data_IF_033333738679
#
_entry.id   IF_033333738679
#
_cell.length_a   1.000
_cell.length_b   1.000
_cell.length_c   1.000
_cell.angle_alpha   90.00
_cell.angle_beta   90.00
_cell.angle_gamma   90.00
#
_symmetry.space_group_name_H-M   'P 1'
#
loop_
_entity.id
_entity.type
_entity.pdbx_description
1 polymer ?
#
# COMPACT_ATOMS: atom_id res chain seq x y z
N UNK A 1 27.96 -19.69 46.19
CA UNK A 1 28.36 -20.17 47.27
C UNK A 1 27.88 -18.97 48.30
N UNK A 2 27.88 -17.75 48.69
CA UNK A 2 27.51 -16.24 48.70
C UNK A 2 25.99 -16.23 49.16
N UNK A 3 25.43 -16.74 47.89
CA UNK A 3 23.92 -16.39 47.93
C UNK A 3 23.20 -18.06 48.95
N UNK A 4 23.35 -18.89 48.60
CA UNK A 4 23.84 -20.17 49.82
C UNK A 4 23.77 -19.87 50.71
N UNK A 5 24.68 -19.13 51.23
CA UNK A 5 25.21 -18.95 53.18
C UNK A 5 24.03 -18.17 53.38
N UNK A 6 23.96 -17.10 52.89
CA UNK A 6 22.66 -15.92 52.93
C UNK A 6 21.37 -16.25 53.45
N UNK A 7 21.08 -17.29 52.35
CA UNK A 7 19.77 -18.25 52.35
C UNK A 7 19.45 -19.02 53.60
N UNK A 8 20.81 -19.84 53.99
CA UNK A 8 20.49 -20.80 55.17
C UNK A 8 20.78 -19.95 56.45
N UNK A 9 21.55 -19.01 56.17
CA UNK A 9 21.30 -17.64 57.61
C UNK A 9 20.40 -16.92 58.21
N UNK A 10 18.95 -16.74 57.09
CA UNK A 10 17.68 -16.31 56.88
C UNK A 10 16.63 -17.30 57.04
N UNK A 11 17.19 -18.99 56.67
CA UNK A 11 16.29 -19.52 56.54
C UNK A 11 15.90 -20.25 58.00
N UNK A 12 16.80 -20.41 58.72
CA UNK A 12 17.03 -21.18 60.39
C UNK A 12 16.40 -20.52 61.29
N UNK A 13 16.66 -19.08 61.54
CA UNK A 13 16.12 -18.59 62.41
C UNK A 13 14.56 -18.69 61.99
N UNK A 14 14.10 -18.32 60.67
CA UNK A 14 12.50 -17.65 60.04
C UNK A 14 11.85 -19.17 60.78
N UNK A 15 12.70 -20.22 60.00
CA UNK A 15 12.18 -21.73 60.84
C UNK A 15 11.69 -21.55 62.31
N UNK A 16 12.66 -21.51 63.08
CA UNK A 16 12.44 -21.51 64.37
C UNK A 16 11.59 -20.19 64.67
N UNK A 17 11.12 -19.17 64.09
CA UNK A 17 10.36 -17.79 64.91
C UNK A 17 9.01 -18.41 63.90
N UNK A 18 8.52 -19.05 63.02
CA UNK A 18 7.65 -19.57 62.61
C UNK A 18 7.20 -21.14 63.85
N UNK A 19 8.45 -21.91 63.86
CA UNK A 19 7.52 -22.98 64.77
C UNK A 19 7.46 -22.70 66.58
N UNK A 20 7.82 -21.31 66.25
CA UNK A 20 7.36 -21.06 67.98
C UNK A 20 5.97 -19.72 67.78
N UNK A 21 5.40 -19.71 66.42
CA UNK A 21 4.33 -19.33 66.61
C UNK A 21 3.21 -20.34 66.17
N UNK A 22 3.21 -21.44 65.62
CA UNK A 22 2.40 -22.27 65.82
C UNK A 22 2.09 -23.06 67.48
N UNK A 23 3.36 -23.42 67.93
CA UNK A 23 3.08 -24.17 69.41
C UNK A 23 3.09 -23.17 70.59
N UNK A 24 3.27 -21.99 70.23
CA UNK A 24 3.62 -21.40 72.02
C UNK A 24 4.59 -21.78 72.46
N UNK A 25 4.08 -22.06 73.74
CA UNK A 25 5.29 -21.72 74.97
C UNK A 25 5.42 -23.64 75.16
N UNK A 26 5.21 -24.48 73.92
CA UNK A 26 5.32 -26.24 74.41
C UNK A 26 6.88 -26.37 74.19
N UNK A 27 7.08 -27.48 74.53
CA UNK A 27 9.07 -27.99 74.91
C UNK A 27 8.73 -29.32 74.42
N UNK A 28 9.85 -30.00 74.39
CA UNK A 28 10.33 -31.19 73.51
C UNK A 28 9.89 -31.85 72.36
N UNK A 29 8.93 -32.64 72.10
CA UNK A 29 8.85 -33.34 70.70
C UNK A 29 7.83 -32.64 69.91
N UNK A 30 6.83 -31.85 70.62
CA UNK A 30 5.85 -30.98 69.68
C UNK A 30 6.56 -30.00 69.16
N UNK A 31 7.68 -29.05 69.27
CA UNK A 31 8.33 -28.27 69.29
C UNK A 31 8.90 -28.52 67.88
N UNK A 32 10.01 -29.92 68.05
CA UNK A 32 11.15 -30.57 66.98
C UNK A 32 10.04 -30.53 65.58
N UNK A 33 8.82 -31.36 66.14
CA UNK A 33 7.86 -31.84 64.79
C UNK A 33 7.51 -30.21 64.06
N UNK A 34 6.77 -29.40 65.05
CA UNK A 34 7.08 -27.97 64.35
C UNK A 34 7.69 -27.27 63.54
N UNK A 35 8.61 -27.36 63.91
CA UNK A 35 10.23 -27.32 63.37
C UNK A 35 10.37 -27.46 61.90
N UNK A 36 10.16 -28.88 61.95
CA UNK A 36 10.35 -29.14 60.70
C UNK A 36 9.73 -29.44 60.11
N UNK A 37 8.17 -29.30 60.17
CA UNK A 37 6.71 -29.02 59.40
C UNK A 37 7.23 -27.40 58.35
N UNK A 38 7.27 -26.21 59.68
CA UNK A 38 8.43 -25.03 59.63
C UNK A 38 9.10 -25.07 58.09
N UNK A 39 9.97 -25.44 58.35
CA UNK A 39 11.31 -25.54 56.88
C UNK A 39 10.81 -26.43 56.07
N UNK A 40 9.54 -27.43 56.06
CA UNK A 40 9.03 -27.86 55.07
C UNK A 40 8.71 -27.08 54.37
N UNK A 41 7.85 -25.91 54.86
CA UNK A 41 6.69 -25.07 54.20
C UNK A 41 7.72 -23.85 53.87
N UNK A 42 8.66 -23.62 54.38
CA UNK A 42 9.53 -22.61 53.61
C UNK A 42 10.57 -23.22 52.31
N UNK A 43 11.11 -24.27 52.95
CA UNK A 43 11.20 -24.91 51.49
C UNK A 43 10.74 -25.18 50.16
N UNK A 44 9.12 -25.54 50.32
CA UNK A 44 8.33 -25.57 49.39
C UNK A 44 8.32 -24.00 48.83
N UNK A 45 8.07 -23.21 50.09
CA UNK A 45 8.37 -21.67 48.81
C UNK A 45 9.37 -21.20 48.32
N UNK A 46 10.46 -21.43 48.95
CA UNK A 46 11.81 -21.01 48.28
C UNK A 46 11.81 -21.89 47.22
N UNK A 47 11.67 -23.00 47.18
CA UNK A 47 11.70 -23.89 45.82
C UNK A 47 10.76 -23.18 44.94
N UNK A 48 9.58 -22.82 45.18
CA UNK A 48 8.22 -22.26 44.28
C UNK A 48 9.28 -20.46 43.84
N UNK A 49 9.87 -20.00 44.63
CA UNK A 49 10.30 -18.58 44.31
C UNK A 49 11.37 -18.57 43.59
N UNK A 50 12.06 -20.05 43.46
CA UNK A 50 13.19 -20.11 42.70
C UNK A 50 12.75 -20.06 41.11
N UNK A 51 11.98 -21.14 41.29
CA UNK A 51 11.00 -21.94 40.32
C UNK A 51 10.85 -20.85 39.16
N UNK A 52 10.02 -19.58 39.93
CA UNK A 52 9.46 -18.51 39.17
C UNK A 52 10.62 -17.60 38.70
N UNK A 53 11.42 -17.45 39.65
CA UNK A 53 12.70 -16.58 38.97
C UNK A 53 13.49 -17.56 37.97
N UNK A 54 13.57 -18.20 38.00
CA UNK A 54 14.17 -19.00 36.73
C UNK A 54 13.26 -19.09 35.52
N UNK A 55 12.07 -18.93 35.69
CA UNK A 55 11.14 -18.96 34.53
C UNK A 55 11.14 -17.87 34.34
N UNK A 56 11.19 -16.73 34.86
CA UNK A 56 11.11 -15.07 34.40
C UNK A 56 12.55 -15.08 33.87
N UNK A 57 14.13 -15.41 34.32
CA UNK A 57 14.90 -15.33 33.64
C UNK A 57 15.05 -15.85 32.21
N UNK A 58 14.55 -17.18 32.35
CA UNK A 58 14.40 -17.93 31.39
C UNK A 58 13.31 -17.27 29.78
N UNK A 59 12.43 -16.76 30.62
CA UNK A 59 11.63 -15.90 29.20
C UNK A 59 12.06 -14.39 28.70
N UNK A 60 12.69 -14.06 29.46
CA UNK A 60 13.58 -12.68 29.46
C UNK A 60 14.51 -13.20 28.50
N UNK A 61 15.48 -14.23 28.43
CA UNK A 61 16.55 -15.05 27.70
C UNK A 61 16.26 -15.45 26.79
N UNK A 62 15.17 -15.76 26.42
CA UNK A 62 14.15 -16.13 25.18
C UNK A 62 13.98 -15.18 24.35
N UNK A 63 13.33 -13.97 24.93
CA UNK A 63 12.99 -12.49 24.26
C UNK A 63 14.36 -11.75 23.40
N UNK A 64 15.24 -11.88 24.50
CA UNK A 64 17.04 -11.27 23.96
C UNK A 64 16.94 -11.97 22.79
N UNK A 65 17.17 -13.28 23.02
CA UNK A 65 17.66 -14.25 21.53
C UNK A 65 17.17 -14.09 20.42
N UNK A 66 15.38 -13.98 20.35
CA UNK A 66 14.54 -13.54 19.53
C UNK A 66 14.90 -12.25 18.87
N UNK A 67 15.60 -11.39 20.19
CA UNK A 67 15.42 -10.00 18.97
C UNK A 67 16.90 -9.63 18.64
N UNK A 68 17.99 -10.47 18.98
CA UNK A 68 19.13 -10.46 18.41
C UNK A 68 18.97 -11.34 17.02
N UNK A 69 18.17 -12.27 16.77
CA UNK A 69 18.22 -12.80 15.26
C UNK A 69 17.28 -12.45 14.20
N UNK A 70 16.52 -11.50 14.95
CA UNK A 70 16.02 -10.13 14.06
C UNK A 70 16.86 -9.40 13.39
N UNK A 71 17.57 -9.08 14.65
CA UNK A 71 17.94 -7.71 13.90
C UNK A 71 19.30 -8.51 13.14
N UNK A 72 20.28 -9.85 13.34
CA UNK A 72 21.26 -10.23 12.20
C UNK A 72 20.81 -10.44 10.92
N UNK A 73 19.10 -10.81 10.98
CA UNK A 73 18.64 -11.06 9.49
C UNK A 73 18.09 -9.88 9.17
N UNK A 74 17.93 -8.28 9.39
CA UNK A 74 17.79 -7.36 9.26
C UNK A 74 19.19 -7.32 7.86
N UNK A 75 21.04 -6.94 9.45
CA UNK A 75 21.77 -6.31 8.66
C UNK A 75 22.50 -7.15 7.40
N UNK A 76 21.90 -8.57 7.56
CA UNK A 76 21.91 -9.42 6.46
C UNK A 76 21.37 -9.21 5.28
N UNK A 77 20.22 -8.96 5.52
CA UNK A 77 19.42 -8.52 4.61
C UNK A 77 19.86 -7.11 3.73
N UNK A 78 20.01 -6.24 4.49
CA UNK A 78 20.61 -4.74 4.14
C UNK A 78 21.62 -4.89 3.46
N UNK A 79 22.98 -5.63 3.83
CA UNK A 79 23.89 -6.17 2.98
C UNK A 79 23.71 -6.53 1.55
N UNK A 80 22.73 -7.68 2.01
CA UNK A 80 22.20 -8.07 0.36
C UNK A 80 21.58 -7.25 -0.75
N UNK A 81 20.98 -6.06 -0.44
CA UNK A 81 20.15 -5.51 -1.06
C UNK A 81 21.20 -4.48 -1.11
N UNK A 82 22.32 -3.98 -1.30
CA UNK A 82 23.54 -3.50 -1.42
C UNK A 82 24.65 -4.09 -2.76
N UNK A 83 24.18 -5.13 -2.48
CA UNK A 83 25.07 -5.66 -3.43
C UNK A 83 24.87 -5.89 -5.00
N UNK A 84 25.90 -5.64 -5.36
CA UNK A 84 25.51 -5.64 -7.40
C UNK A 84 24.99 -6.17 -7.61
N UNK A 85 24.96 -7.52 -7.52
CA UNK A 85 24.66 -8.94 -8.15
C UNK A 85 22.72 -8.93 -7.98
N UNK A 86 22.65 -8.97 -8.84
CA UNK A 86 21.13 -8.90 -9.00
C UNK A 86 19.95 -9.54 -8.17
N UNK A 87 20.58 -10.93 -8.44
CA UNK A 87 19.88 -12.40 -7.61
C UNK A 87 19.78 -11.89 -6.14
N UNK A 88 20.97 -11.15 -5.69
CA UNK A 88 21.45 -11.29 -4.17
C UNK A 88 20.81 -10.35 -3.34
N UNK A 89 20.56 -8.87 -4.63
CA UNK A 89 19.68 -7.62 -3.93
C UNK A 89 18.12 -8.17 -3.76
N UNK A 90 17.86 -8.84 -4.99
CA UNK A 90 16.09 -9.74 -4.91
C UNK A 90 15.68 -10.16 -3.74
N UNK A 91 17.29 -11.06 -3.20
CA UNK A 91 17.58 -11.83 -2.17
C UNK A 91 16.91 -11.40 -1.00
N UNK A 92 17.70 -10.18 -0.48
CA UNK A 92 17.86 -9.08 0.82
C UNK A 92 16.44 -8.31 0.19
N UNK A 93 16.23 -7.92 -0.62
CA UNK A 93 14.42 -7.58 -0.80
C UNK A 93 13.35 -8.92 0.06
N UNK A 94 13.52 -9.54 -0.61
CA UNK A 94 12.21 -10.37 0.02
C UNK A 94 12.77 -11.05 1.63
N UNK A 95 13.93 -11.36 2.33
CA UNK A 95 14.43 -11.35 3.23
C UNK A 95 13.80 -10.13 4.26
N UNK A 96 13.91 -8.93 3.90
CA UNK A 96 13.06 -8.04 4.22
C UNK A 96 11.92 -7.70 4.93
N UNK A 97 11.03 -8.75 3.83
CA UNK A 97 9.82 -8.89 3.80
C UNK A 97 9.52 -9.58 5.16
N UNK A 98 10.63 -10.77 5.03
CA UNK A 98 10.30 -12.01 6.28
C UNK A 98 10.51 -11.05 7.64
N UNK A 99 11.65 -10.19 8.04
CA UNK A 99 12.13 -9.43 8.88
C UNK A 99 10.61 -8.36 9.09
N UNK A 100 9.65 -8.01 7.98
CA UNK A 100 8.73 -7.51 8.67
C UNK A 100 7.42 -7.66 8.75
N UNK A 101 7.15 -8.87 8.24
CA UNK A 101 6.45 -9.76 8.86
C UNK A 101 6.18 -10.22 9.99
N UNK A 102 7.46 -10.75 10.60
CA UNK A 102 7.85 -11.31 11.78
C UNK A 102 7.98 -10.09 13.26
N UNK A 103 7.91 -8.69 12.67
CA UNK A 103 8.34 -7.91 13.34
C UNK A 103 7.30 -6.75 13.34
N UNK A 104 6.42 -6.01 13.71
CA UNK A 104 5.99 -5.07 13.36
C UNK A 104 6.27 -4.42 14.07
N UNK A 105 7.50 -3.96 14.67
CA UNK A 105 8.27 -2.93 15.11
C UNK A 105 8.78 -2.13 13.93
N UNK A 106 9.74 -3.21 13.42
CA UNK A 106 10.76 -3.24 12.12
C UNK A 106 10.28 -2.65 11.11
N UNK A 107 8.66 -3.21 10.68
CA UNK A 107 7.98 -2.75 9.52
C UNK A 107 7.75 -1.67 9.19
N UNK A 108 7.91 -0.68 9.36
CA UNK A 108 8.12 0.90 9.24
C UNK A 108 9.35 0.94 8.59
N UNK A 109 10.22 1.01 9.34
CA UNK A 109 12.03 1.09 8.94
C UNK A 109 11.59 0.20 7.28
N UNK A 110 11.68 -1.26 7.65
CA UNK A 110 11.86 -2.03 6.39
C UNK A 110 11.09 -1.17 5.01
N UNK A 111 10.04 -0.99 5.23
CA UNK A 111 9.04 0.15 4.11
C UNK A 111 9.94 1.21 3.73
N UNK A 112 10.01 2.30 4.72
CA UNK A 112 11.19 3.17 4.53
C UNK A 112 12.73 2.82 3.84
N UNK A 113 12.72 1.78 4.17
CA UNK A 113 14.33 1.16 3.22
C UNK A 113 13.87 0.91 1.88
N UNK A 114 12.41 0.33 1.64
CA UNK A 114 12.58 -0.44 0.60
C UNK A 114 11.83 0.68 -0.50
N UNK A 115 11.04 1.47 -0.17
CA UNK A 115 10.42 2.83 -1.05
C UNK A 115 11.48 3.47 -1.16
N UNK A 116 12.62 3.64 -0.12
CA UNK A 116 13.79 4.79 -0.63
C UNK A 116 14.93 3.80 -1.77
N UNK A 117 15.00 2.87 -1.54
CA UNK A 117 15.46 1.93 -2.79
C UNK A 117 14.64 2.06 -3.87
N UNK A 118 13.06 1.77 -4.49
CA UNK A 118 12.28 1.78 -5.42
C UNK A 118 12.98 3.57 -6.58
N UNK A 119 13.02 4.35 -5.14
CA UNK A 119 13.02 5.74 -5.84
C UNK A 119 14.70 6.18 -6.07
N UNK A 120 15.49 5.98 -5.90
CA UNK A 120 16.76 5.69 -6.15
C UNK A 120 16.67 4.72 -7.51
N UNK A 121 16.87 3.61 -7.27
CA UNK A 121 17.37 2.30 -8.46
C UNK A 121 15.78 2.38 -9.90
N UNK A 122 15.18 3.04 -9.48
CA UNK A 122 13.78 3.17 -10.18
C UNK A 122 14.25 3.43 -12.24
N UNK A 123 15.06 4.63 -11.54
CA UNK A 123 15.86 5.59 -13.11
C UNK A 123 16.73 4.95 -13.73
N UNK A 124 17.37 4.16 -13.41
CA UNK A 124 18.50 3.36 -13.64
C UNK A 124 17.89 2.83 -14.80
N UNK A 125 19.01 3.05 -15.88
CA UNK A 125 18.69 1.77 -17.34
C UNK A 125 18.92 0.66 -17.07
N UNK A 126 17.70 0.32 -17.26
CA UNK A 126 17.51 -1.52 -17.62
C UNK A 126 16.69 -1.54 -18.89
N UNK A 127 17.42 -2.81 -19.48
CA UNK A 127 19.00 -3.40 -19.32
C UNK A 127 20.25 -2.78 -19.36
N UNK A 128 21.33 -2.62 -18.58
CA UNK A 128 22.16 -2.05 -18.68
C UNK A 128 22.85 -2.40 -19.86
N UNK A 129 23.30 -1.15 -20.80
CA UNK A 129 23.79 -1.26 -22.01
C UNK A 129 24.62 -2.38 -22.58
N UNK A 130 25.42 -2.52 -21.74
CA UNK A 130 26.36 -3.82 -21.75
C UNK A 130 26.43 -4.86 -21.71
N UNK A 131 25.09 -5.42 -20.95
CA UNK A 131 24.20 -6.76 -20.92
C UNK A 131 23.91 -7.72 -22.03
N UNK A 132 24.79 -8.90 -22.00
CA UNK A 132 24.13 -9.98 -23.16
C UNK A 132 22.65 -9.84 -23.29
N UNK A 133 22.22 -9.83 -24.76
CA UNK A 133 20.89 -9.72 -24.92
C UNK A 133 20.04 -11.38 -24.55
N UNK A 134 20.95 -12.58 -24.02
CA UNK A 134 20.21 -13.48 -23.62
C UNK A 134 19.99 -13.69 -21.90
N UNK A 135 20.22 -12.53 -21.16
CA UNK A 135 20.28 -12.60 -19.72
C UNK A 135 19.03 -12.49 -19.68
N UNK A 136 18.04 -11.08 -20.18
CA UNK A 136 17.15 -10.28 -19.77
C UNK A 136 15.80 -11.26 -20.08
N UNK A 137 15.98 -11.83 -21.48
CA UNK A 137 14.82 -13.02 -22.21
C UNK A 137 14.66 -14.12 -20.87
N UNK A 138 15.43 -14.64 -19.97
CA UNK A 138 15.23 -15.74 -18.94
C UNK A 138 14.27 -14.74 -17.65
N UNK A 139 14.83 -13.28 -17.72
CA UNK A 139 13.73 -12.87 -16.80
C UNK A 139 12.11 -12.72 -17.19
N UNK A 140 11.72 -12.66 -18.31
CA UNK A 140 10.64 -11.89 -19.07
C UNK A 140 9.80 -13.07 -18.58
N UNK A 141 10.25 -14.42 -18.58
CA UNK A 141 9.26 -15.83 -18.35
C UNK A 141 8.50 -15.99 -17.33
N UNK A 142 9.13 -14.91 -15.99
CA UNK A 142 8.67 -15.29 -14.85
C UNK A 142 7.77 -14.41 -14.40
N UNK A 143 7.46 -12.97 -14.98
CA UNK A 143 6.82 -12.51 -14.63
C UNK A 143 5.60 -12.05 -15.51
N UNK A 144 4.12 -12.37 -15.45
CA UNK A 144 3.55 -12.40 -16.44
C UNK A 144 2.94 -11.22 -16.75
N UNK A 145 3.30 -11.19 -18.30
CA UNK A 145 3.14 -9.63 -18.82
C UNK A 145 2.13 -10.08 -19.47
N UNK A 146 1.29 -9.40 -19.46
CA UNK A 146 -0.56 -9.06 -20.11
C UNK A 146 -0.38 -8.84 -20.90
N UNK A 147 -0.13 -9.74 -22.59
CA UNK A 147 0.07 -9.58 -24.00
C UNK A 147 0.25 -8.62 -24.52
N UNK A 148 0.91 -7.28 -23.84
CA UNK A 148 1.35 -6.18 -24.99
C UNK A 148 2.83 -6.32 -25.26
N UNK A 149 3.17 -5.98 -26.42
CA UNK A 149 4.47 -5.79 -26.43
C UNK A 149 4.90 -4.30 -25.53
N UNK A 150 5.92 -4.95 -24.71
CA UNK A 150 6.12 -3.98 -23.59
C UNK A 150 7.98 -3.46 -24.31
N UNK A 151 8.15 -2.39 -24.66
CA UNK A 151 9.55 -1.71 -24.84
C UNK A 151 10.86 -1.81 -23.93
N UNK A 152 10.25 -1.20 -22.92
CA UNK A 152 10.17 -1.46 -21.36
C UNK A 152 10.02 -2.34 -20.11
N UNK A 153 11.19 -2.38 -19.27
CA UNK A 153 10.53 -3.09 -17.99
C UNK A 153 10.89 -2.66 -17.35
N UNK A 154 9.69 -2.74 -15.90
CA UNK A 154 10.71 -2.74 -14.70
C UNK A 154 11.81 -3.24 -14.37
N UNK A 155 12.67 -2.60 -13.84
CA UNK A 155 13.89 -3.64 -12.86
C UNK A 155 13.46 -4.38 -12.07
N UNK A 156 13.73 -5.89 -12.45
CA UNK A 156 13.40 -7.02 -11.41
C UNK A 156 13.60 -6.85 -10.40
N UNK A 157 14.68 -6.16 -9.40
CA UNK A 157 14.75 -5.88 -7.99
C UNK A 157 14.08 -4.80 -7.87
N UNK A 158 13.44 -3.79 -8.60
CA UNK A 158 12.39 -2.69 -8.27
C UNK A 158 11.21 -3.75 -8.00
N UNK A 159 10.62 -4.27 -8.90
CA UNK A 159 9.48 -5.17 -9.50
C UNK A 159 9.65 -5.31 -7.90
N UNK A 160 10.73 -6.39 -7.29
CA UNK A 160 10.31 -7.10 -6.51
C UNK A 160 10.22 -6.47 -5.15
N UNK A 161 10.72 -5.06 -5.23
CA UNK A 161 10.38 -4.13 -4.17
C UNK A 161 8.84 -3.72 -4.00
N UNK A 162 8.52 -3.26 -4.88
CA UNK A 162 7.18 -2.59 -4.92
C UNK A 162 6.10 -3.99 -4.69
N UNK A 163 6.25 -4.90 -5.61
CA UNK A 163 5.55 -6.18 -4.63
C UNK A 163 5.64 -6.49 -3.51
N UNK A 164 6.65 -6.25 -2.84
CA UNK A 164 6.48 -6.47 -1.43
C UNK A 164 5.99 -5.77 -0.52
N UNK A 165 5.97 -4.12 -1.44
CA UNK A 165 5.42 -2.83 -0.64
C UNK A 165 3.81 -2.74 -0.92
N UNK A 166 3.59 -3.64 -2.13
CA UNK A 166 1.71 -3.70 -2.40
C UNK A 166 1.37 -4.65 -1.57
N UNK A 167 1.40 -5.67 -1.71
CA UNK A 167 1.20 -7.02 -0.96
C UNK A 167 1.24 -7.07 1.30
N UNK A 168 2.22 -5.93 1.60
CA UNK A 168 2.19 -5.42 3.27
C UNK A 168 1.08 -5.24 4.12
N UNK A 169 1.03 -5.75 5.07
CA UNK A 169 -0.13 -5.34 6.24
C UNK A 169 0.11 -3.97 6.70
N UNK A 170 -0.94 -2.97 5.54
CA UNK A 170 -1.08 -1.60 5.84
C UNK A 170 -1.52 -1.22 7.06
N UNK A 171 -1.65 -2.25 8.20
CA UNK A 171 -2.53 -2.02 9.77
C UNK A 171 -1.11 -1.64 10.50
N UNK A 172 0.14 -2.14 10.25
CA UNK A 172 1.29 -1.73 10.79
C UNK A 172 2.03 -0.55 9.88
N UNK A 173 1.59 0.63 9.04
CA UNK A 173 2.32 1.11 8.38
C UNK A 173 2.20 2.04 9.49
N UNK A 174 3.23 3.29 10.08
CA UNK A 174 3.53 4.00 10.89
C UNK A 174 3.32 5.84 9.92
N UNK A 175 3.88 5.01 8.69
CA UNK A 175 3.64 6.50 7.75
C UNK A 175 3.19 5.86 6.22
N UNK A 176 2.92 7.02 5.45
CA UNK A 176 2.63 6.50 3.61
C UNK A 176 3.67 5.97 3.10
N UNK A 177 3.37 5.15 1.99
CA UNK A 177 4.37 4.80 1.61
C UNK A 177 4.84 5.50 0.74
N UNK A 178 5.84 5.94 0.37
CA UNK A 178 6.37 7.26 -0.39
C UNK A 178 7.40 6.95 -1.90
N UNK A 179 6.48 6.89 -2.85
CA UNK A 179 7.14 6.62 -4.30
C UNK A 179 6.92 7.52 -5.02
N UNK A 180 7.13 8.82 -4.34
CA UNK A 180 6.70 9.91 -5.60
C UNK A 180 8.49 10.35 -6.29
N UNK A 181 8.01 10.82 -7.53
CA UNK A 181 8.96 10.54 -8.66
C UNK A 181 9.43 9.38 -8.89
N UNK A 182 9.30 8.21 -8.48
CA UNK A 182 9.55 6.64 -8.81
C UNK A 182 8.94 6.69 -10.49
N UNK A 183 10.13 6.02 -11.39
CA UNK A 183 9.51 5.99 -12.24
C UNK A 183 9.61 4.01 -12.46
N UNK A 184 8.19 3.48 -12.73
CA UNK A 184 7.41 2.29 -12.41
C UNK A 184 6.93 2.36 -14.15
N UNK A 185 7.76 2.63 -14.95
CA UNK A 185 7.21 2.28 -15.93
C UNK A 185 7.75 0.48 -16.32
N UNK A 186 5.86 0.28 -16.64
CA UNK A 186 5.55 -1.25 -17.45
C UNK A 186 5.30 -2.43 -15.75
N UNK A 187 5.58 -1.45 -15.23
CA UNK A 187 5.60 -2.43 -13.31
C UNK A 187 3.98 -2.95 -13.31
N UNK A 188 4.21 -4.30 -12.75
CA UNK A 188 3.26 -4.85 -12.34
C UNK A 188 3.04 -4.60 -11.22
N UNK A 189 1.95 -4.54 -10.83
CA UNK A 189 1.17 -3.82 -9.66
C UNK A 189 -0.38 -4.49 -9.00
N UNK A 190 -0.81 -5.57 -9.75
CA UNK A 190 -1.85 -5.97 -9.84
C UNK A 190 -2.41 -6.12 -8.57
N UNK A 191 -3.31 -6.14 -7.43
CA UNK A 191 -4.51 -6.55 -6.37
C UNK A 191 -2.90 -5.46 -5.24
N UNK A 192 -2.37 -4.87 -5.96
CA UNK A 192 -1.60 -4.08 -4.72
C UNK A 192 -2.50 -3.25 -3.62
N UNK A 193 -1.93 -2.88 -2.84
CA UNK A 193 -2.42 -2.18 -1.72
C UNK A 193 -1.09 -1.32 -1.79
N UNK A 194 -1.76 0.21 -2.00
CA UNK A 194 -1.08 1.29 -2.53
C UNK A 194 -2.06 2.13 -1.64
N UNK A 195 -2.90 2.11 -0.58
CA UNK A 195 -3.72 3.26 0.30
C UNK A 195 -3.36 4.03 0.69
N UNK A 196 -3.30 5.31 0.44
CA UNK A 196 -2.54 6.33 1.32
C UNK A 196 -1.54 6.52 0.77
N UNK A 197 -0.45 6.30 -0.32
CA UNK A 197 0.26 6.12 -1.13
C UNK A 197 1.05 7.85 -1.56
N UNK A 198 2.12 7.93 -1.41
CA UNK A 198 2.26 9.47 -2.00
C UNK A 198 3.33 9.00 -3.43
N UNK A 199 2.35 8.94 -4.84
CA UNK A 199 3.10 8.54 -5.99
C UNK A 199 3.22 9.90 -6.86
N UNK A 200 3.21 11.26 -6.13
CA UNK A 200 3.53 12.37 -6.75
C UNK A 200 4.77 12.30 -7.69
N UNK A 201 3.80 12.86 -8.91
CA UNK A 201 5.57 13.00 -10.46
C UNK A 201 5.96 11.64 -10.46
N UNK A 202 5.40 10.41 -10.03
CA UNK A 202 5.88 9.35 -10.26
C UNK A 202 5.02 8.76 -12.03
N UNK A 203 6.20 8.11 -12.69
CA UNK A 203 6.04 7.17 -14.11
C UNK A 203 5.56 6.15 -13.80
N UNK A 204 4.35 5.69 -14.67
CA UNK A 204 3.62 4.37 -14.49
C UNK A 204 2.93 4.29 -15.76
N UNK A 205 3.61 4.41 -16.41
CA UNK A 205 3.64 4.67 -17.98
C UNK A 205 3.69 2.81 -18.50
N UNK A 206 2.36 2.39 -18.92
CA UNK A 206 2.17 0.83 -19.41
C UNK A 206 2.17 0.00 -18.07
N UNK A 207 1.94 0.53 -17.15
CA UNK A 207 1.77 -0.42 -15.82
C UNK A 207 0.73 -1.21 -15.70
N UNK A 208 0.73 -2.18 -15.10
CA UNK A 208 -0.40 -3.18 -14.77
C UNK A 208 -1.06 -2.60 -13.45
N UNK A 209 -2.36 -1.62 -13.28
CA UNK A 209 -2.50 -1.38 -11.70
C UNK A 209 -3.87 -2.09 -11.98
N UNK A 210 -4.12 -3.72 -12.38
CA UNK A 210 -5.53 -4.14 -12.53
C UNK A 210 -5.63 -4.28 -11.01
N UNK A 211 -7.25 -3.98 -9.88
CA UNK A 211 -6.99 -4.22 -9.28
C UNK A 211 -6.68 -3.46 -7.89
N UNK A 212 -5.55 -2.44 -8.02
CA UNK A 212 -4.69 -1.85 -7.26
C UNK A 212 -5.73 -1.30 -6.35
N UNK A 213 -5.91 -1.01 -5.38
CA UNK A 213 -6.15 0.00 -3.75
C UNK A 213 -5.38 1.21 -4.12
N UNK A 214 -5.93 2.25 -4.38
CA UNK A 214 -5.65 3.41 -3.85
C UNK A 214 -6.23 4.58 -3.50
N UNK A 215 -7.03 3.86 -2.91
CA UNK A 215 -8.01 4.42 -1.58
C UNK A 215 -6.97 6.20 -0.96
N UNK A 216 -7.16 7.20 -1.28
CA UNK A 216 -6.71 8.27 -0.50
C UNK A 216 -5.52 8.84 -0.98
N UNK A 217 -5.07 8.17 -2.25
CA UNK A 217 -3.63 8.32 -2.06
C UNK A 217 -3.31 9.63 -2.97
N UNK A 218 -2.05 9.79 -2.86
CA UNK A 218 -1.77 11.50 -4.21
C UNK A 218 -1.04 10.94 -5.35
N UNK A 219 -1.90 10.85 -6.08
CA UNK A 219 -1.17 11.29 -7.80
C UNK A 219 -1.22 12.31 -8.45
N UNK A 220 -0.95 13.05 -7.96
CA UNK A 220 -0.47 14.73 -8.42
C UNK A 220 0.23 14.41 -9.82
N UNK A 221 0.41 14.93 -10.65
CA UNK A 221 1.02 15.03 -11.50
C UNK A 221 1.65 13.97 -11.98
N UNK A 222 0.97 12.71 -12.07
CA UNK A 222 1.40 11.65 -12.18
C UNK A 222 1.40 10.57 -14.04
N UNK A 223 2.07 10.23 -14.35
CA UNK A 223 1.90 9.70 -15.64
C UNK A 223 1.71 8.33 -15.66
N UNK A 224 0.02 8.27 -16.39
CA UNK A 224 -0.32 6.61 -15.98
C UNK A 224 -0.63 6.69 -17.57
N UNK A 225 0.29 7.21 -18.62
CA UNK A 225 -0.18 6.71 -19.90
C UNK A 225 -0.09 6.06 -20.33
N UNK A 226 -1.56 5.08 -20.71
CA UNK A 226 -1.29 4.00 -21.56
C UNK A 226 -1.36 2.65 -20.26
N UNK A 227 -1.82 2.99 -19.06
CA UNK A 227 -1.71 2.63 -17.98
C UNK A 227 -3.12 1.12 -17.51
N UNK A 228 -3.08 0.81 -16.82
CA UNK A 228 -4.02 -0.49 -17.06
C UNK A 228 -4.61 -0.41 -15.55
N UNK A 229 -6.06 0.34 -15.56
CA UNK A 229 -6.76 -0.02 -13.75
C UNK A 229 -7.96 -0.35 -13.66
N UNK A 230 -8.17 -1.01 -14.79
CA UNK A 230 -9.19 -2.09 -14.73
C UNK A 230 -9.44 -2.95 -13.43
N UNK A 231 -11.01 -2.55 -12.84
CA UNK A 231 -11.25 -2.39 -11.59
C UNK A 231 -10.47 -2.03 -10.07
N UNK A 232 -9.60 -1.19 -10.40
CA UNK A 232 -9.14 0.07 -9.49
C UNK A 232 -9.66 0.44 -8.47
N UNK A 233 -9.34 0.81 -7.59
CA UNK A 233 -10.08 1.82 -6.48
C UNK A 233 -9.49 3.04 -6.35
N UNK A 234 -9.71 4.09 -6.56
CA UNK A 234 -9.34 5.44 -6.84
C UNK A 234 -9.73 6.36 -6.06
N UNK A 235 -10.76 5.55 -4.83
CA UNK A 235 -11.56 6.27 -4.05
C UNK A 235 -10.80 8.01 -3.70
N UNK A 236 -11.38 8.87 -3.61
CA UNK A 236 -10.95 10.21 -2.93
C UNK A 236 -9.14 10.20 -3.03
N UNK A 237 -8.41 9.55 -4.45
CA UNK A 237 -7.19 9.62 -4.27
C UNK A 237 -7.60 11.01 -5.27
N UNK A 238 -6.03 11.67 -5.30
CA UNK A 238 -6.58 13.29 -5.51
C UNK A 238 -5.25 12.94 -6.79
N UNK A 239 -5.39 13.19 -7.99
CA UNK A 239 -5.11 13.00 -9.39
C UNK A 239 -4.85 14.43 -9.96
N UNK A 240 -4.87 15.50 -9.35
CA UNK A 240 -4.67 16.53 -10.01
C UNK A 240 -3.31 16.58 -10.93
N UNK A 241 -3.49 17.30 -12.21
CA UNK A 241 -2.53 17.58 -13.42
C UNK A 241 -2.54 16.27 -13.74
N UNK A 242 -2.30 14.93 -13.16
CA UNK A 242 -2.21 13.49 -14.23
C UNK A 242 -2.62 13.54 -15.23
N UNK A 243 -1.58 12.30 -16.19
CA UNK A 243 -1.65 12.26 -17.13
C UNK A 243 -2.42 10.95 -17.64
N UNK A 244 -3.48 10.35 -17.66
CA UNK A 244 -3.81 9.30 -17.89
C UNK A 244 -4.38 8.98 -19.63
N UNK A 245 -3.67 9.51 -20.47
CA UNK A 245 -3.91 9.55 -21.87
C UNK A 245 -3.80 8.20 -22.38
N UNK A 246 -4.86 7.51 -23.18
CA UNK A 246 -4.81 6.17 -23.38
C UNK A 246 -5.40 5.13 -22.60
N UNK A 247 -5.12 5.48 -21.22
CA UNK A 247 -5.46 5.02 -19.72
C UNK A 247 -6.42 3.72 -19.96
N UNK A 248 -6.54 2.77 -19.25
CA UNK A 248 -8.15 1.81 -19.37
C UNK A 248 -8.42 2.22 -18.12
N UNK A 249 -9.63 2.37 -17.52
CA UNK A 249 -9.68 2.60 -16.09
C UNK A 249 -11.57 1.84 -16.33
N UNK A 250 -11.81 0.80 -16.42
CA UNK A 250 -12.87 0.08 -16.85
C UNK A 250 -13.57 -0.47 -15.85
N UNK A 251 -14.53 0.10 -15.10
CA UNK A 251 -15.34 -0.17 -13.67
C UNK A 251 -14.28 0.19 -12.49
N UNK A 252 -13.22 1.40 -12.92
CA UNK A 252 -12.85 1.47 -11.85
C UNK A 252 -13.33 2.72 -11.11
N UNK A 253 -13.19 2.46 -9.66
CA UNK A 253 -13.98 3.50 -8.45
C UNK A 253 -13.33 4.84 -8.52
N UNK A 254 -13.93 5.66 -8.87
CA UNK A 254 -13.25 6.99 -8.88
C UNK A 254 -14.11 7.56 -8.00
N UNK A 255 -15.20 7.75 -7.02
CA UNK A 255 -16.04 7.77 -6.32
C UNK A 255 -14.85 9.50 -5.65
N UNK A 256 -15.30 10.79 -5.66
CA UNK A 256 -14.93 11.59 -5.03
C UNK A 256 -13.52 11.93 -4.87
N UNK A 257 -12.74 11.23 -6.03
CA UNK A 257 -11.71 11.49 -6.67
C UNK A 257 -11.66 12.73 -7.08
N UNK A 258 -10.23 13.68 -6.82
CA UNK A 258 -9.90 14.75 -7.39
C UNK A 258 -9.09 14.80 -8.97
N UNK A 259 -9.93 15.16 -9.77
CA UNK A 259 -9.54 14.82 -11.11
C UNK A 259 -9.04 16.17 -11.51
N UNK A 260 -8.92 17.18 -11.63
CA UNK A 260 -8.63 18.43 -11.89
C UNK A 260 -7.64 19.08 -12.87
N UNK A 261 -7.78 19.59 -13.98
CA UNK A 261 -6.99 19.56 -15.12
C UNK A 261 -6.12 18.03 -15.16
N UNK A 262 -6.64 17.26 -15.28
CA UNK A 262 -6.19 16.05 -15.40
C UNK A 262 -6.29 16.20 -17.00
N UNK A 263 -5.43 14.77 -18.22
CA UNK A 263 -5.37 14.56 -19.58
C UNK A 263 -6.12 13.46 -19.35
N UNK A 264 -7.28 12.78 -19.99
CA UNK A 264 -7.84 11.99 -19.98
C UNK A 264 -8.00 11.29 -21.86
N UNK A 265 -7.25 12.00 -22.39
CA UNK A 265 -7.50 11.86 -23.91
C UNK A 265 -7.48 10.32 -24.74
N UNK A 266 -8.69 9.53 -25.21
CA UNK A 266 -8.89 8.55 -25.22
C UNK A 266 -8.82 7.80 -24.32
N UNK A 267 -8.63 7.75 -23.17
CA UNK A 267 -9.37 6.78 -21.78
C UNK A 267 -10.27 6.16 -21.53
N UNK A 268 -10.24 4.76 -21.25
CA UNK A 268 -11.31 3.98 -21.63
C UNK A 268 -11.83 4.36 -19.73
N UNK A 269 -13.23 4.65 -19.68
CA UNK A 269 -13.53 4.76 -18.66
C UNK A 269 -14.96 3.62 -18.43
N UNK A 270 -15.40 3.17 -19.00
CA UNK A 270 -16.59 2.35 -19.52
C UNK A 270 -17.05 1.70 -17.83
N UNK A 271 -18.25 2.42 -17.75
CA UNK A 271 -18.81 1.94 -16.07
C UNK A 271 -17.69 1.91 -15.02
N UNK A 272 -16.92 3.26 -14.98
CA UNK A 272 -16.33 3.39 -13.75
C UNK A 272 -17.42 4.51 -13.24
N UNK A 273 -17.01 4.54 -11.53
CA UNK A 273 -17.92 5.38 -10.82
C UNK A 273 -17.15 6.37 -10.92
N UNK A 274 -17.38 7.58 -11.25
CA UNK A 274 -16.98 9.16 -11.23
C UNK A 274 -17.86 9.57 -10.07
N UNK A 275 -18.91 9.00 -9.68
CA UNK A 275 -19.89 9.86 -8.74
C UNK A 275 -19.21 10.92 -7.71
N UNK A 276 -19.95 12.35 -7.72
CA UNK A 276 -19.19 13.35 -6.63
C UNK A 276 -17.52 13.65 -7.41
N UNK A 277 -16.94 12.88 -8.35
CA UNK A 277 -15.72 13.52 -9.22
C UNK A 277 -15.70 14.85 -9.65
N UNK A 278 -14.24 15.43 -8.73
CA UNK A 278 -14.11 16.70 -9.53
C UNK A 278 -13.27 16.47 -10.81
N UNK A 279 -13.68 17.25 -12.15
CA UNK A 279 -13.46 17.20 -13.42
C UNK A 279 -12.94 18.00 -13.77
N UNK A 280 -12.87 18.97 -12.80
CA UNK A 280 -12.26 20.97 -13.09
C UNK A 280 -11.50 21.09 -14.04
N UNK A 281 -12.12 21.45 -15.72
CA UNK A 281 -10.78 21.27 -16.76
C UNK A 281 -10.14 20.30 -16.87
N UNK A 282 -10.33 19.00 -16.79
CA UNK A 282 -9.96 17.82 -17.47
C UNK A 282 -10.23 17.99 -18.75
N UNK A 283 -9.29 17.25 -19.65
CA UNK A 283 -9.87 16.63 -21.03
C UNK A 283 -9.85 15.42 -21.08
N UNK A 284 -10.88 15.22 -21.43
CA UNK A 284 -11.62 14.09 -22.02
C UNK A 284 -12.03 13.91 -23.57
N UNK A 285 -11.23 14.84 -24.11
CA UNK A 285 -11.02 14.74 -25.67
C UNK A 285 -11.59 12.92 -26.11
N UNK A 286 -12.10 12.58 -27.21
CA UNK A 286 -12.05 11.35 -27.16
C UNK A 286 -12.39 9.93 -26.32
N UNK A 287 -12.33 10.62 -25.03
CA UNK A 287 -12.60 9.30 -23.87
C UNK A 287 -13.86 8.65 -23.92
N UNK A 288 -13.97 7.59 -23.90
CA UNK A 288 -15.28 6.51 -23.53
C UNK A 288 -15.85 6.26 -22.11
N UNK A 289 -16.91 7.21 -21.99
CA UNK A 289 -17.52 6.98 -20.55
C UNK A 289 -18.78 5.88 -20.63
N UNK A 290 -18.83 5.37 -21.87
CA UNK A 290 -20.06 3.99 -21.94
C UNK A 290 -20.25 3.73 -20.48
N UNK A 291 -21.57 3.85 -20.04
CA UNK A 291 -22.26 3.51 -18.89
C UNK A 291 -21.58 3.78 -17.26
N UNK A 292 -20.90 4.85 -17.86
CA UNK A 292 -20.08 5.54 -16.07
C UNK A 292 -21.35 5.95 -15.44
N UNK A 293 -20.68 6.18 -14.21
CA UNK A 293 -21.74 6.98 -13.09
C UNK A 293 -20.98 8.38 -12.98
N UNK A 294 -21.50 9.23 -13.59
CA UNK A 294 -21.15 10.41 -13.05
C UNK A 294 -21.89 11.81 -12.26
N UNK A 295 -22.64 10.85 -11.15
CA UNK A 295 -23.82 11.38 -10.79
C UNK A 295 -23.12 12.47 -9.54
N UNK A 296 -23.83 13.69 -10.03
CA UNK A 296 -23.02 15.12 -8.84
C UNK A 296 -21.47 14.98 -9.31
N UNK A 297 -20.71 14.66 -10.27
CA UNK A 297 -19.19 15.13 -10.60
C UNK A 297 -19.10 16.63 -11.00
N UNK A 298 -18.22 17.36 -10.65
CA UNK A 298 -18.10 18.36 -11.21
C UNK A 298 -17.03 18.68 -12.78
N UNK A 299 -17.92 18.40 -13.74
CA UNK A 299 -17.23 18.89 -15.36
C UNK A 299 -17.33 20.37 -15.76
N UNK A 300 -17.15 21.29 -14.99
CA UNK A 300 -16.83 22.55 -15.21
C UNK A 300 -15.61 22.77 -15.66
N UNK A 301 -15.59 23.37 -17.27
CA UNK A 301 -14.50 23.77 -18.10
C UNK A 301 -14.14 22.74 -18.66
N UNK A 302 -14.47 21.28 -18.03
CA UNK A 302 -13.80 20.27 -19.06
C UNK A 302 -14.46 20.23 -20.50
N UNK A 303 -12.86 19.35 -21.29
CA UNK A 303 -13.42 19.68 -22.80
C UNK A 303 -13.29 18.15 -22.92
N UNK A 304 -14.94 17.96 -23.60
CA UNK A 304 -15.69 16.63 -23.87
C UNK A 304 -15.73 16.78 -25.26
N UNK A 305 -14.74 16.88 -25.94
CA UNK A 305 -14.97 16.86 -27.85
C UNK A 305 -14.84 15.41 -28.11
N UNK A 306 -15.75 14.96 -28.88
CA UNK A 306 -16.32 13.65 -29.15
C UNK A 306 -16.12 12.38 -28.17
N UNK A 307 -16.36 13.07 -26.60
CA UNK A 307 -16.25 12.25 -25.96
C UNK A 307 -17.85 11.24 -25.96
N UNK A 308 -17.63 9.98 -25.74
CA UNK A 308 -19.41 8.64 -25.74
C UNK A 308 -19.15 8.80 -24.30
N UNK A 309 -20.44 9.27 -23.82
CA UNK A 309 -21.41 9.60 -22.53
C UNK A 309 -22.46 8.42 -22.86
N UNK A 310 -22.63 7.86 -23.95
CA UNK A 310 -23.61 6.63 -23.85
C UNK A 310 -23.84 5.73 -22.69
N UNK A 311 -25.50 5.64 -22.23
CA UNK A 311 -25.74 5.05 -21.19
C UNK A 311 -24.94 5.39 -20.12
N UNK A 312 -24.38 6.71 -19.91
CA UNK A 312 -23.80 7.27 -18.97
C UNK A 312 -24.95 8.02 -18.15
N UNK A 313 -24.71 7.86 -16.69
CA UNK A 313 -25.29 8.47 -15.89
C UNK A 313 -24.89 9.99 -15.64
N UNK A 314 -25.48 11.40 -15.48
CA UNK A 314 -25.33 12.43 -15.66
C UNK A 314 -26.12 13.12 -15.20
N UNK A 315 -26.58 12.33 -13.73
CA UNK A 315 -27.52 13.01 -12.51
C UNK A 315 -26.80 14.04 -11.73
N UNK A 316 -27.12 15.45 -11.89
CA UNK A 316 -26.89 16.45 -10.69
C UNK A 316 -25.37 16.65 -11.15
N UNK A 317 -24.72 16.40 -12.63
CA UNK A 317 -23.29 16.78 -13.05
C UNK A 317 -23.30 18.36 -13.31
N UNK A 318 -22.02 19.07 -12.78
CA UNK A 318 -22.01 20.33 -13.29
C UNK A 318 -21.92 20.26 -14.51
N UNK A 319 -21.61 20.90 -15.49
CA UNK A 319 -21.51 21.00 -17.13
C UNK A 319 -20.45 22.65 -17.44
N UNK A 320 -20.68 23.69 -16.19
CA UNK A 320 -20.89 24.83 -16.55
C UNK A 320 -19.14 25.25 -17.28
N UNK A 321 -19.00 26.22 -19.01
CA UNK A 321 -17.95 26.08 -19.44
C UNK A 321 -17.39 24.90 -20.35
N UNK A 322 -17.97 24.10 -19.89
CA UNK A 322 -17.78 22.73 -20.75
C UNK A 322 -17.84 22.81 -22.11
N UNK A 323 -16.96 22.27 -23.15
CA UNK A 323 -17.11 22.08 -24.43
C UNK A 323 -17.50 20.54 -25.06
N UNK A 324 -18.76 20.85 -25.74
CA UNK A 324 -19.65 19.17 -26.08
C UNK A 324 -19.49 18.69 -27.02
N UNK A 325 -18.94 19.41 -28.08
CA UNK A 325 -18.43 19.31 -29.61
C UNK A 325 -18.38 17.96 -30.08
N UNK A 326 -19.31 17.41 -30.39
CA UNK A 326 -19.24 16.09 -31.06
C UNK A 326 -19.42 15.31 -29.97
N UNK A 327 -19.73 15.21 -28.26
CA UNK A 327 -19.73 14.47 -27.28
C UNK A 327 -20.96 13.20 -27.85
N UNK A 328 -21.14 12.59 -27.37
CA UNK A 328 -22.48 11.16 -27.27
C UNK A 328 -22.65 10.75 -26.54
N UNK A 329 -24.35 11.47 -26.59
CA UNK A 329 -25.08 11.85 -25.24
C UNK A 329 -26.09 10.69 -25.00
N UNK A 330 -26.14 10.32 -23.76
CA UNK A 330 -27.02 9.45 -23.37
C UNK A 330 -28.82 9.74 -24.02
N UNK A 331 -29.37 8.98 -24.08
CA UNK A 331 -30.50 8.48 -24.72
C UNK A 331 -31.22 9.09 -23.41
N UNK A 332 -32.33 9.88 -23.67
CA UNK A 332 -33.62 10.40 -22.11
C UNK A 332 -32.94 11.69 -21.21
N UNK A 333 -31.36 11.84 -21.39
CA UNK A 333 -30.83 12.64 -20.47
C UNK A 333 -31.23 14.06 -21.36
N UNK A 334 -31.43 15.21 -20.42
CA UNK A 334 -31.93 16.16 -20.67
C UNK A 334 -30.45 16.82 -21.32
N UNK A 335 -30.74 17.66 -22.37
CA UNK A 335 -29.71 18.33 -23.53
C UNK A 335 -29.33 19.86 -22.89
N UNK A 336 -28.00 20.13 -22.89
CA UNK A 336 -27.41 21.40 -22.00
C UNK A 336 -27.30 22.36 -22.69
N UNK A 337 -28.21 23.69 -22.30
CA UNK A 337 -28.30 24.74 -23.12
C UNK A 337 -27.41 25.05 -24.01
N UNK A 338 -27.40 25.61 -24.96
CA UNK A 338 -26.50 26.09 -26.27
C UNK A 338 -26.25 24.99 -27.25
N UNK A 339 -27.02 23.45 -26.64
CA UNK A 339 -26.46 21.98 -27.61
C UNK A 339 -27.80 21.68 -28.34
N UNK A 340 -27.80 20.86 -29.29
CA UNK A 340 -28.72 20.44 -30.08
C UNK A 340 -28.09 18.76 -30.18
N UNK A 341 -29.34 17.80 -29.58
CA UNK A 341 -29.06 16.15 -30.30
C UNK A 341 -29.25 16.54 -31.79
N UNK A 342 -28.40 15.14 -32.94
CA UNK A 342 -28.53 14.87 -33.88
C UNK A 342 -29.13 13.90 -33.72
N UNK A 343 -30.31 13.58 -33.74
CA UNK A 343 -30.96 12.07 -33.66
C UNK A 343 -30.85 10.96 -34.65
N UNK A 344 -29.66 11.70 -35.13
CA UNK A 344 -29.38 10.52 -36.54
C UNK A 344 -27.92 9.86 -35.69
N UNK A 345 -27.31 10.35 -35.02
CA UNK A 345 -25.78 10.51 -34.73
C UNK A 345 -25.90 10.25 -33.35
N UNK A 346 -26.58 10.42 -32.63
CA UNK A 346 -26.77 10.63 -31.03
C UNK A 346 -25.59 11.42 -30.61
N UNK A 347 -25.43 12.76 -31.55
CA UNK A 347 -24.03 13.46 -30.73
C UNK A 347 -24.57 14.37 -30.66
N UNK A 348 -24.13 15.53 -29.78
CA UNK A 348 -24.20 17.03 -29.86
C UNK A 348 -23.44 18.12 -30.43
N UNK A 349 -24.47 18.58 -31.11
CA UNK A 349 -24.07 19.42 -32.24
C UNK A 349 -24.27 21.33 -31.88
N UNK A 350 -23.73 22.52 -32.11
CA UNK A 350 -24.00 23.68 -31.58
C UNK A 350 -25.62 24.21 -32.08
N UNK A 351 -25.83 24.62 -31.20
CA UNK A 351 -27.64 25.21 -31.76
C UNK A 351 -27.19 26.07 -32.86
N UNK A 352 -27.99 26.53 -34.03
CA UNK A 352 -27.76 27.37 -34.79
C UNK A 352 -28.02 28.91 -34.20
N UNK A 353 -27.10 29.42 -34.43
CA UNK A 353 -26.81 31.04 -33.96
C UNK A 353 -26.35 31.56 -32.99
N UNK A 354 -25.52 30.21 -31.98
CA UNK A 354 -24.87 30.51 -30.99
C UNK A 354 -23.35 29.76 -31.53
N UNK A 355 -22.37 31.00 -31.00
CA UNK A 355 -20.98 30.10 -30.98
C UNK A 355 -20.83 29.41 -29.66
N UNK A 356 -20.87 27.82 -29.78
CA UNK A 356 -21.09 27.28 -28.60
C UNK A 356 -19.72 27.05 -27.95
N UNK A 357 -19.50 28.57 -27.03
CA UNK A 357 -18.49 28.89 -26.43
C UNK A 357 -19.17 28.28 -25.23
N UNK A 358 -18.16 27.80 -23.83
CA UNK A 358 -18.58 27.28 -23.17
C UNK A 358 -20.13 27.20 -21.97
N UNK A 359 -20.60 25.98 -21.45
CA UNK A 359 -21.69 26.40 -21.58
C UNK A 359 -21.65 26.87 -19.76
N UNK A 360 -22.95 28.45 -20.36
CA UNK A 360 -22.67 29.33 -19.10
C UNK A 360 -24.05 28.53 -17.77
#
# INVERSE_FOLDING_TARGET
MLVAALAWVLFVPAADWLAHQDVGSATGTLLQTARDAARGRLLTLGAGLFAGAAFLVAARALVLLRRGQVNDRYTKAIEQLGSTELDVRIGGIYALEGVARDSARDHATVMEVLTAFVREHSREQWPPPDSPRTTWITWRGRFRTSGRQQERFTRPDVQAAVAVLGRREARHDIQPIRLNGADLTGADLIDANLGGADLTEAILRDADLTRVDLTGATLRDVDLTRADLTDATLRSADLGGADLTEATLRSTNLRSADLQATTLTRATLTRADLSSAFLGGADLTEATLAGADLGGADLTRARLFRTDFTRADLGAATLIEATLTGAKWPAGSPVPPGWKLDTRTGRLIAAAGTDPGPVT
#
